data_IF_169352398229
#
_entry.id   IF_169352398229
#
_cell.length_a   1.000
_cell.length_b   1.000
_cell.length_c   1.000
_cell.angle_alpha   90.00
_cell.angle_beta   90.00
_cell.angle_gamma   90.00
#
_symmetry.space_group_name_H-M   'P 1'
#
loop_
_entity.id
_entity.type
_entity.pdbx_description
1 polymer ?
#
# COMPACT_ATOMS: atom_id res chain seq x y z
N UNK A 1 -13.39 -5.00 28.11
CA UNK A 1 -14.51 -4.09 27.11
C UNK A 1 -13.82 -4.09 25.88
N UNK A 2 -13.83 -4.45 24.67
CA UNK A 2 -13.29 -4.24 23.46
C UNK A 2 -13.95 -3.08 22.88
N UNK A 3 -12.99 -1.88 22.95
CA UNK A 3 -13.94 -0.69 22.50
C UNK A 3 -14.26 -0.57 20.96
N UNK A 4 -13.82 -1.78 20.22
CA UNK A 4 -13.86 -2.05 18.89
C UNK A 4 -15.36 -2.26 18.66
N UNK A 5 -16.37 -3.08 19.28
CA UNK A 5 -17.86 -3.62 19.10
C UNK A 5 -18.88 -2.60 19.33
N UNK A 6 -18.55 -1.80 19.47
CA UNK A 6 -19.26 -0.48 19.05
C UNK A 6 -19.55 -0.35 17.71
N UNK A 7 -21.10 0.64 17.36
CA UNK A 7 -21.19 0.28 15.99
C UNK A 7 -20.60 1.22 15.15
N UNK A 8 -19.83 1.89 15.53
CA UNK A 8 -19.25 3.27 15.05
C UNK A 8 -17.77 2.44 14.64
N UNK A 9 -17.76 1.54 14.95
CA UNK A 9 -16.68 0.60 14.51
C UNK A 9 -16.67 -0.10 13.12
N UNK A 10 -18.02 -0.62 12.75
CA UNK A 10 -18.60 -1.68 11.75
C UNK A 10 -18.13 -1.14 11.09
N UNK A 11 -19.11 -0.17 10.17
CA UNK A 11 -18.56 0.72 8.61
C UNK A 11 -18.06 2.05 8.34
N UNK A 12 -17.45 2.43 7.42
CA UNK A 12 -16.77 3.67 7.43
C UNK A 12 -17.87 4.40 6.71
N UNK A 13 -17.48 5.42 6.31
CA UNK A 13 -19.00 6.69 5.56
C UNK A 13 -19.09 6.10 4.23
N UNK A 14 -18.21 5.47 3.25
CA UNK A 14 -18.62 4.77 2.39
C UNK A 14 -18.92 2.82 1.97
N UNK A 15 -19.30 2.71 3.15
CA UNK A 15 -19.68 1.00 3.68
C UNK A 15 -18.90 0.29 4.10
N UNK A 16 -17.47 0.47 3.86
CA UNK A 16 -16.59 -0.63 3.74
C UNK A 16 -16.30 -0.90 5.45
N UNK A 17 -16.07 -2.20 6.09
CA UNK A 17 -15.78 -2.49 6.99
C UNK A 17 -14.41 -2.24 7.24
N UNK A 18 -14.86 -1.07 8.97
CA UNK A 18 -13.28 -1.46 9.79
C UNK A 18 -12.94 -2.82 10.28
N UNK A 19 -11.58 -2.88 10.04
CA UNK A 19 -10.79 -3.97 10.96
C UNK A 19 -10.59 -3.46 12.36
N UNK A 20 -11.23 -4.62 13.00
CA UNK A 20 -11.34 -4.90 13.99
C UNK A 20 -10.92 -6.02 14.90
N UNK A 21 -10.68 -6.64 16.08
CA UNK A 21 -10.48 -7.72 16.50
C UNK A 21 -11.41 -8.71 16.06
N UNK A 22 -12.76 -8.38 16.26
CA UNK A 22 -13.90 -9.22 15.88
C UNK A 22 -13.86 -9.57 14.26
N UNK A 23 -13.73 -8.32 13.45
CA UNK A 23 -13.90 -8.99 12.22
C UNK A 23 -12.33 -9.76 11.81
N UNK A 24 -11.61 -9.12 11.86
CA UNK A 24 -9.97 -9.75 12.12
C UNK A 24 -9.85 -11.01 12.36
N UNK A 25 -10.80 -11.50 13.09
CA UNK A 25 -10.87 -12.97 13.39
C UNK A 25 -11.92 -13.77 12.52
N UNK A 26 -13.05 -13.18 12.37
CA UNK A 26 -14.44 -13.88 11.30
C UNK A 26 -13.90 -13.87 10.49
N UNK A 27 -13.38 -12.85 9.73
CA UNK A 27 -12.83 -13.02 8.03
C UNK A 27 -11.26 -13.31 8.21
N UNK A 28 -10.71 -13.93 9.42
CA UNK A 28 -9.28 -14.71 8.89
C UNK A 28 -8.07 -14.18 8.78
N UNK A 29 -8.16 -12.19 9.03
CA UNK A 29 -7.10 -11.65 8.27
C UNK A 29 -5.88 -11.49 9.38
N UNK A 30 -5.48 -12.30 10.21
CA UNK A 30 -4.22 -12.18 10.92
C UNK A 30 -3.65 -13.22 10.35
N UNK A 31 -2.01 -13.40 10.43
CA UNK A 31 -1.02 -13.85 10.46
C UNK A 31 -0.53 -13.82 8.51
N UNK A 32 -1.08 -13.02 8.09
CA UNK A 32 -1.49 -13.35 6.51
C UNK A 32 -0.61 -11.61 6.20
N UNK A 33 0.18 -11.84 5.12
CA UNK A 33 0.61 -10.29 4.62
C UNK A 33 -0.46 -9.52 3.42
N UNK A 34 -0.03 -8.85 3.42
CA UNK A 34 -1.14 -7.92 2.54
C UNK A 34 -0.04 -6.31 2.36
N UNK A 35 -0.83 -6.15 1.13
CA UNK A 35 0.38 -5.00 0.06
C UNK A 35 -0.98 -3.50 0.84
N UNK A 36 -0.11 -2.46 1.34
CA UNK A 36 -0.98 -1.41 1.46
C UNK A 36 -0.86 -0.77 -0.17
N UNK A 37 -2.60 -0.44 0.10
CA UNK A 37 -2.86 0.20 -1.55
C UNK A 37 -2.58 1.65 -1.04
N UNK A 38 -3.78 2.48 -0.39
CA UNK A 38 -3.11 3.78 -0.13
C UNK A 38 -3.62 3.89 1.13
N UNK A 39 -2.52 5.09 1.75
CA UNK A 39 -2.53 5.53 2.89
C UNK A 39 -3.78 7.61 3.06
N UNK A 40 -4.50 7.85 3.52
CA UNK A 40 -4.91 8.77 3.29
C UNK A 40 -5.80 9.16 4.68
N UNK A 41 -6.37 10.87 4.81
CA UNK A 41 -6.61 10.56 5.96
C UNK A 41 -7.83 11.15 6.03
N UNK A 42 -9.24 10.48 6.74
CA UNK A 42 -10.68 10.75 6.83
C UNK A 42 -10.84 11.50 8.42
N UNK A 43 -12.06 12.13 7.97
CA UNK A 43 -12.51 12.88 9.08
C UNK A 43 -13.40 11.78 9.81
N UNK A 44 -13.13 11.73 10.46
CA UNK A 44 -14.20 10.67 11.53
C UNK A 44 -15.11 11.08 12.90
N UNK A 45 -16.17 10.83 13.12
CA UNK A 45 -17.04 11.60 13.92
C UNK A 45 -16.47 11.14 15.26
N UNK A 46 -16.38 11.85 16.08
CA UNK A 46 -15.90 11.54 17.73
C UNK A 46 -17.38 10.98 17.84
N UNK A 47 -17.36 10.32 19.38
CA UNK A 47 -18.61 9.33 20.42
C UNK A 47 -18.00 9.83 21.52
N UNK A 48 -19.30 9.73 22.53
CA UNK A 48 -18.89 10.17 24.11
C UNK A 48 -18.75 8.38 24.43
N UNK A 49 -18.63 8.48 25.53
CA UNK A 49 -18.26 7.22 26.83
C UNK A 49 -19.43 6.16 26.48
N UNK A 50 -20.79 7.14 26.34
CA UNK A 50 -21.86 5.98 26.03
C UNK A 50 -22.25 5.99 24.62
N UNK A 51 -21.71 6.12 23.51
CA UNK A 51 -21.84 5.58 22.29
C UNK A 51 -22.55 6.48 21.77
N UNK A 52 -22.79 7.82 22.04
CA UNK A 52 -23.29 8.98 21.35
C UNK A 52 -22.26 9.66 20.35
N UNK A 53 -23.08 10.06 19.39
CA UNK A 53 -22.10 11.03 18.17
C UNK A 53 -22.25 12.26 18.82
N UNK A 54 -20.94 13.22 18.72
CA UNK A 54 -20.61 14.42 19.13
C UNK A 54 -21.17 14.96 17.87
N UNK A 55 -20.70 16.50 18.06
CA UNK A 55 -21.00 17.49 16.71
C UNK A 55 -19.33 17.85 16.35
N UNK A 56 -18.65 16.76 16.59
CA UNK A 56 -17.46 17.02 16.57
C UNK A 56 -16.35 15.66 15.77
N UNK A 57 -15.36 16.26 14.65
CA UNK A 57 -14.79 15.73 14.08
C UNK A 57 -12.84 15.37 14.07
N UNK A 58 -12.69 14.48 14.12
CA UNK A 58 -11.09 14.19 14.21
C UNK A 58 -10.65 13.31 12.84
N UNK A 59 -9.41 13.91 12.26
CA UNK A 59 -8.93 13.62 11.32
C UNK A 59 -8.01 12.05 11.71
N UNK A 60 -7.82 11.11 11.18
CA UNK A 60 -7.74 9.63 11.34
C UNK A 60 -7.36 9.17 9.72
N UNK A 61 -5.67 8.78 10.38
CA UNK A 61 -5.00 8.10 9.09
C UNK A 61 -5.84 6.56 8.96
N UNK A 62 -6.15 6.28 7.19
CA UNK A 62 -6.54 5.19 7.17
C UNK A 62 -5.67 4.25 6.12
N UNK A 63 -5.49 2.95 6.34
CA UNK A 63 -5.02 1.95 5.18
C UNK A 63 -5.99 1.62 4.63
N UNK A 64 -6.06 1.26 3.28
CA UNK A 64 -6.84 0.36 2.83
C UNK A 64 -5.70 -1.06 2.04
N UNK A 65 -6.21 -1.99 2.00
CA UNK A 65 -4.96 -3.46 1.44
C UNK A 65 -5.74 -3.34 0.18
N UNK A 66 -5.08 -4.09 -0.65
CA UNK A 66 -4.92 -4.92 -1.81
C UNK A 66 -6.05 -6.30 -1.69
N UNK A 67 -5.65 -7.05 -0.73
CA UNK A 67 -6.20 -8.31 -0.57
C UNK A 67 -7.53 -8.26 0.04
N UNK A 68 -7.81 -7.28 0.55
CA UNK A 68 -9.01 -7.21 1.46
C UNK A 68 -9.51 -6.02 1.75
N UNK A 69 -11.07 -5.88 1.42
CA UNK A 69 -12.17 -4.95 1.61
C UNK A 69 -12.53 -4.32 2.77
N UNK A 70 -11.46 -4.19 3.60
CA UNK A 70 -11.40 -3.52 5.27
C UNK A 70 -11.12 -1.93 4.92
N UNK A 71 -11.04 -1.39 5.85
CA UNK A 71 -10.46 0.00 6.43
C UNK A 71 -9.68 -0.39 7.42
N UNK A 72 -8.54 -0.05 7.23
CA UNK A 72 -7.67 0.16 9.24
C UNK A 72 -7.46 1.55 9.45
N UNK A 73 -7.80 1.62 10.38
CA UNK A 73 -7.65 3.20 11.30
C UNK A 73 -6.45 2.78 11.99
N UNK A 74 -5.43 3.56 11.63
CA UNK A 74 -4.13 3.48 12.43
C UNK A 74 -4.16 4.42 13.29
N UNK A 75 -3.54 3.32 14.61
CA UNK A 75 -3.76 4.44 15.94
C UNK A 75 -2.43 4.95 15.80
N UNK A 76 -1.57 5.85 17.09
CA UNK A 76 -0.24 6.06 17.28
C UNK A 76 0.67 5.29 17.56
N UNK A 77 0.63 4.15 18.08
CA UNK A 77 1.60 2.67 17.81
C UNK A 77 1.66 2.64 16.63
N UNK A 78 0.68 1.62 16.03
CA UNK A 78 0.70 1.39 14.13
C UNK A 78 1.74 2.88 13.33
N UNK A 79 1.06 3.98 13.44
CA UNK A 79 1.17 4.74 12.56
C UNK A 79 3.33 5.22 12.83
N UNK A 80 3.16 5.06 14.64
CA UNK A 80 4.97 4.95 14.42
C UNK A 80 5.76 4.20 14.07
N UNK A 81 4.99 2.65 13.82
CA UNK A 81 5.49 1.43 13.45
C UNK A 81 5.92 1.84 11.72
N UNK A 82 4.66 2.33 11.04
CA UNK A 82 5.11 2.44 9.94
C UNK A 82 6.11 3.85 9.36
N UNK A 83 5.88 4.83 10.30
CA UNK A 83 7.05 5.81 10.47
C UNK A 83 8.77 5.18 9.99
N UNK A 84 9.02 4.21 11.36
CA UNK A 84 10.18 3.58 11.42
C UNK A 84 10.43 2.59 10.43
N UNK A 85 9.70 1.97 9.64
CA UNK A 85 9.89 1.24 9.07
C UNK A 85 10.19 1.29 7.31
N UNK A 86 9.06 2.61 7.01
CA UNK A 86 8.80 2.94 5.67
C UNK A 86 8.91 4.25 5.43
N UNK A 87 9.07 5.28 6.51
CA UNK A 87 9.05 6.92 6.11
C UNK A 87 8.36 7.24 6.69
N UNK A 88 8.49 9.02 6.56
CA UNK A 88 7.71 9.95 7.45
C UNK A 88 6.26 10.09 5.95
N UNK A 89 6.51 10.26 5.43
CA UNK A 89 5.34 10.73 3.72
C UNK A 89 5.07 8.96 3.78
N UNK A 90 3.21 9.27 4.14
CA UNK A 90 2.28 8.05 3.67
C UNK A 90 2.74 7.50 2.34
N UNK A 91 2.91 8.36 1.03
CA UNK A 91 3.45 8.03 -0.20
C UNK A 91 4.08 6.69 -0.10
N UNK A 92 5.19 6.91 0.52
CA UNK A 92 6.27 5.69 0.99
C UNK A 92 6.07 4.51 1.44
N UNK A 93 4.89 4.30 1.68
CA UNK A 93 4.28 2.94 2.37
C UNK A 93 3.46 2.30 1.51
N UNK A 94 3.08 3.24 0.28
CA UNK A 94 2.40 2.02 -0.61
C UNK A 94 2.70 1.16 -1.29
N UNK A 95 2.26 0.25 -1.51
CA UNK A 95 2.73 -1.38 -2.42
C UNK A 95 3.90 -2.11 -0.76
N UNK A 96 3.90 -1.49 -0.04
CA UNK A 96 4.72 -1.81 1.29
C UNK A 96 4.20 -3.15 1.85
N UNK A 97 4.62 -4.52 2.20
CA UNK A 97 3.99 -5.86 2.57
C UNK A 97 3.86 -5.46 4.37
N UNK A 98 2.56 -5.80 4.49
CA UNK A 98 2.58 -5.79 6.33
C UNK A 98 1.53 -6.66 6.87
N UNK A 99 1.83 -7.07 8.20
CA UNK A 99 0.36 -8.24 8.26
C UNK A 99 0.07 -7.31 9.50
N UNK A 100 -0.58 -8.33 9.95
CA UNK A 100 -2.07 -7.91 11.25
C UNK A 100 -1.33 -9.07 12.20
N UNK A 101 -1.71 -8.52 13.50
CA UNK A 101 -1.48 -9.14 14.79
C UNK A 101 -2.81 -8.44 15.68
N UNK A 102 -2.85 -9.56 16.30
CA UNK A 102 -3.50 -9.08 17.72
C UNK A 102 -2.63 -8.57 18.97
N UNK A 103 -2.63 -7.68 19.51
CA UNK A 103 -2.44 -7.54 20.67
C UNK A 103 -3.06 -7.31 21.44
N UNK A 104 -2.63 -7.19 23.04
CA UNK A 104 -2.86 -7.14 24.14
C UNK A 104 -2.16 -5.61 24.96
N UNK A 105 -2.80 -4.70 25.00
CA UNK A 105 -2.27 -3.32 25.54
C UNK A 105 -2.28 -3.12 27.36
N UNK A 106 -1.52 -2.54 27.67
CA UNK A 106 -1.00 -2.30 29.32
C UNK A 106 -2.61 -2.51 30.14
N UNK A 107 -3.86 -1.75 29.05
CA UNK A 107 -4.58 -1.55 29.83
C UNK A 107 -5.88 -3.03 29.80
N UNK A 108 -5.15 -3.95 29.06
CA UNK A 108 -6.14 -5.13 28.94
C UNK A 108 -6.72 -5.17 28.19
N UNK A 109 -6.92 -4.08 27.08
CA UNK A 109 -7.68 -4.17 26.33
C UNK A 109 -6.57 -5.00 25.15
N UNK A 110 -7.80 -5.38 24.03
CA UNK A 110 -7.20 -5.88 22.82
C UNK A 110 -7.11 -5.28 21.74
N UNK A 111 -6.23 -5.30 20.50
CA UNK A 111 -6.52 -4.23 19.58
C UNK A 111 -5.57 -5.34 18.43
N UNK A 112 -5.98 -4.67 16.70
CA UNK A 112 -5.07 -4.99 16.09
C UNK A 112 -3.92 -4.25 15.56
N UNK A 113 -2.81 -4.94 15.16
CA UNK A 113 -1.23 -3.67 15.16
C UNK A 113 -0.75 -4.20 14.14
N UNK A 114 -0.05 -3.71 13.74
CA UNK A 114 1.27 -3.85 12.37
C UNK A 114 2.26 -4.45 13.21
N UNK A 115 3.34 -5.46 13.61
CA UNK A 115 4.34 -5.56 13.88
C UNK A 115 5.57 -4.92 12.74
N UNK A 116 6.93 -4.49 13.70
CA UNK A 116 7.80 -4.03 13.28
C UNK A 116 7.97 -4.57 12.14
N UNK A 117 8.77 -4.35 11.39
CA UNK A 117 10.07 -5.25 10.59
C UNK A 117 10.76 -6.20 11.09
N UNK A 118 11.64 -5.14 12.20
CA UNK A 118 12.45 -5.87 12.90
C UNK A 118 11.63 -7.43 13.62
N UNK A 119 10.99 -6.84 14.74
CA UNK A 119 9.97 -7.61 15.48
C UNK A 119 9.89 -8.70 14.26
N UNK A 120 9.69 -8.84 12.70
CA UNK A 120 8.76 -9.82 12.13
C UNK A 120 10.21 -10.82 11.94
N UNK A 121 11.36 -9.97 11.48
CA UNK A 121 12.78 -10.50 11.43
C UNK A 121 13.33 -11.44 12.50
N UNK A 122 13.06 -10.95 13.63
CA UNK A 122 13.50 -11.81 14.95
C UNK A 122 12.50 -12.93 15.37
N UNK A 123 10.86 -12.72 14.64
CA UNK A 123 10.07 -14.16 14.90
C UNK A 123 10.56 -14.67 13.44
N UNK A 124 11.66 -14.43 12.78
CA UNK A 124 11.87 -15.64 11.77
C UNK A 124 10.64 -15.21 10.19
N UNK A 125 9.91 -14.08 10.08
CA UNK A 125 9.12 -14.00 9.48
C UNK A 125 9.74 -12.73 8.39
N UNK A 126 9.50 -13.07 6.51
CA UNK A 126 9.92 -12.06 6.11
C UNK A 126 8.82 -11.69 5.22
N UNK A 127 8.87 -10.56 5.01
CA UNK A 127 7.72 -10.28 3.72
C UNK A 127 7.83 -10.94 2.22
N UNK A 128 6.81 -11.38 1.90
CA UNK A 128 7.40 -12.07 0.51
C UNK A 128 7.45 -10.80 -0.45
N UNK A 129 8.50 -11.76 -1.32
CA UNK A 129 9.08 -10.91 -2.51
C UNK A 129 8.40 -10.11 -3.13
N UNK A 130 8.30 -8.97 -3.26
CA UNK A 130 7.44 -8.29 -3.75
C UNK A 130 7.39 -8.84 -5.57
N UNK A 131 6.15 -9.36 -5.82
CA UNK A 131 5.72 -10.02 -6.80
C UNK A 131 6.02 -9.09 -8.29
N UNK A 132 7.20 -8.44 -8.32
CA UNK A 132 7.46 -8.50 -9.96
C UNK A 132 6.69 -9.31 -10.57
N UNK A 133 5.71 -8.48 -10.92
CA UNK A 133 5.36 -9.19 -12.55
C UNK A 133 6.85 -8.69 -13.15
N UNK A 134 7.37 -10.18 -13.12
CA UNK A 134 8.57 -10.41 -13.60
C UNK A 134 8.45 -9.54 -15.23
N UNK A 135 9.72 -8.48 -14.14
CA UNK A 135 9.76 -6.81 -14.82
C UNK A 135 10.05 -7.57 -16.70
N UNK A 136 10.55 -8.40 -17.23
CA UNK A 136 10.15 -9.11 -18.31
C UNK A 136 8.67 -9.03 -18.92
N UNK A 137 7.81 -9.59 -18.19
CA UNK A 137 6.43 -10.13 -18.76
C UNK A 137 5.85 -8.61 -19.01
N UNK A 138 5.87 -7.64 -18.28
CA UNK A 138 5.51 -6.52 -18.42
C UNK A 138 6.17 -5.70 -19.20
N UNK A 139 7.30 -5.35 -19.50
CA UNK A 139 8.24 -4.71 -20.32
C UNK A 139 7.69 -5.46 -21.79
N UNK A 140 7.48 -7.04 -21.53
CA UNK A 140 7.14 -7.75 -22.96
C UNK A 140 5.46 -7.40 -23.11
N UNK A 141 4.54 -6.66 -22.28
CA UNK A 141 3.23 -6.56 -22.59
C UNK A 141 3.25 -5.07 -23.00
N UNK A 142 3.91 -3.94 -22.70
CA UNK A 142 4.36 -2.68 -22.87
C UNK A 142 4.42 -2.43 -24.01
N UNK A 143 6.08 -3.35 -24.88
CA UNK A 143 6.28 -3.16 -26.02
C UNK A 143 5.50 -3.66 -27.04
N UNK A 144 4.15 -4.39 -26.78
CA UNK A 144 3.13 -4.28 -27.91
C UNK A 144 2.23 -2.99 -27.81
N UNK A 145 1.99 -2.39 -26.76
CA UNK A 145 1.32 -1.36 -26.84
C UNK A 145 1.59 -0.25 -27.21
N UNK A 146 3.08 0.10 -26.98
CA UNK A 146 4.03 1.44 -27.06
C UNK A 146 5.19 1.04 -27.75
N UNK A 147 5.47 1.51 -29.02
CA UNK A 147 6.46 1.76 -30.04
C UNK A 147 7.46 2.33 -29.45
N UNK A 148 7.46 3.22 -28.66
CA UNK A 148 8.71 4.21 -27.66
C UNK A 148 9.31 2.88 -26.68
N UNK A 149 8.82 2.42 -25.98
CA UNK A 149 9.08 1.18 -25.27
C UNK A 149 10.20 0.53 -25.75
N UNK A 150 9.40 -0.28 -27.21
CA UNK A 150 10.21 -0.68 -27.71
C UNK A 150 11.64 -0.29 -28.39
N UNK A 151 11.40 0.73 -28.49
CA UNK A 151 12.75 1.41 -29.05
C UNK A 151 13.57 1.78 -27.85
N UNK A 152 13.16 2.21 -26.71
CA UNK A 152 14.26 1.96 -25.20
C UNK A 152 14.62 0.97 -25.02
N UNK A 153 13.94 -0.48 -25.36
CA UNK A 153 14.64 -1.60 -24.53
C UNK A 153 15.41 -1.67 -25.94
N UNK A 154 15.29 -1.58 -27.30
CA UNK A 154 16.33 -1.73 -28.35
C UNK A 154 17.34 -1.30 -27.65
N UNK A 155 17.75 0.25 -27.82
CA UNK A 155 18.62 0.74 -27.05
C UNK A 155 19.18 0.49 -25.74
N UNK A 156 19.13 0.23 -24.55
CA UNK A 156 19.30 -0.90 -23.67
C UNK A 156 20.22 -2.36 -24.24
N UNK A 157 19.76 -2.65 -25.10
CA UNK A 157 20.05 -4.17 -25.06
C UNK A 157 21.03 -3.55 -26.47
N UNK A 158 21.31 -2.79 -27.27
CA UNK A 158 22.72 -1.93 -27.92
C UNK A 158 24.15 -1.61 -27.03
N UNK A 159 23.59 -1.45 -25.69
CA UNK A 159 24.98 -1.11 -24.50
C UNK A 159 24.67 -2.21 -23.98
N UNK A 160 24.31 -2.96 -24.15
CA UNK A 160 24.30 -4.31 -22.81
C UNK A 160 24.30 -4.13 -21.23
N UNK A 161 22.72 -3.06 -21.41
CA UNK A 161 22.82 -2.47 -20.40
C UNK A 161 21.64 -3.45 -20.07
N UNK A 162 21.40 -3.88 -18.42
CA UNK A 162 20.23 -4.20 -17.67
C UNK A 162 18.51 -3.90 -18.10
N UNK A 163 17.81 -4.73 -18.61
CA UNK A 163 16.71 -4.76 -19.19
C UNK A 163 15.51 -4.91 -17.80
N UNK A 164 15.02 -3.85 -17.16
CA UNK A 164 14.25 -3.38 -16.18
C UNK A 164 13.62 -2.74 -16.71
N UNK A 165 12.16 -2.21 -15.88
CA UNK A 165 11.11 -1.50 -15.96
C UNK A 165 11.79 0.46 -15.81
N UNK A 166 12.67 0.29 -14.69
CA UNK A 166 13.19 1.42 -14.46
C UNK A 166 14.21 2.08 -15.42
N UNK A 167 15.43 1.24 -16.12
CA UNK A 167 15.92 1.38 -17.00
C UNK A 167 15.00 1.69 -18.02
N UNK A 168 14.15 0.65 -19.11
CA UNK A 168 13.16 1.68 -19.74
C UNK A 168 12.76 2.91 -19.79
N UNK A 169 11.93 3.57 -18.55
CA UNK A 169 11.66 4.46 -17.99
C UNK A 169 12.48 5.77 -17.97
N UNK A 170 14.01 5.43 -17.88
CA UNK A 170 15.16 6.25 -18.07
C UNK A 170 15.38 6.57 -19.10
N UNK A 171 15.71 5.06 -20.25
CA UNK A 171 16.21 5.50 -21.69
C UNK A 171 14.86 6.27 -22.13
N UNK A 172 13.58 6.16 -21.87
CA UNK A 172 12.06 7.20 -22.37
C UNK A 172 12.28 8.51 -22.27
N UNK A 173 13.05 8.99 -21.15
CA UNK A 173 13.23 9.99 -20.78
C UNK A 173 14.29 10.82 -21.26
N UNK A 174 15.38 9.94 -21.51
CA UNK A 174 16.07 10.33 -22.44
C UNK A 174 16.13 10.77 -24.20
N UNK A 175 15.46 9.61 -24.46
CA UNK A 175 14.65 9.80 -25.92
C UNK A 175 13.59 10.72 -26.11
N UNK A 176 13.20 11.19 -24.66
CA UNK A 176 11.90 12.30 -24.96
C UNK A 176 13.00 13.95 -25.23
N UNK A 177 13.69 14.20 -24.02
CA UNK A 177 15.30 15.14 -24.05
C UNK A 177 15.22 15.46 -25.23
N UNK A 178 16.30 14.14 -26.12
CA UNK A 178 16.51 14.26 -27.17
C UNK A 178 15.32 14.82 -28.65
N UNK A 179 14.26 14.73 -28.18
CA UNK A 179 13.14 14.66 -29.42
C UNK A 179 13.32 13.64 -30.31
N UNK A 180 13.70 12.59 -29.80
CA UNK A 180 13.69 11.09 -30.20
C UNK A 180 12.13 10.55 -30.53
N UNK A 181 11.37 11.06 -29.61
CA UNK A 181 9.98 10.47 -29.49
C UNK A 181 9.26 11.72 -29.12
N UNK A 182 7.46 12.00 -29.34
CA UNK A 182 6.86 12.74 -28.85
C UNK A 182 6.66 12.90 -27.57
N UNK A 183 6.09 13.90 -26.94
CA UNK A 183 5.65 13.47 -25.42
C UNK A 183 4.36 13.01 -25.02
N UNK A 184 3.23 13.03 -26.52
CA UNK A 184 2.72 11.76 -26.48
C UNK A 184 2.84 10.16 -26.34
N UNK A 185 3.85 10.09 -27.15
CA UNK A 185 4.50 8.77 -27.21
C UNK A 185 5.14 8.49 -25.99
N UNK A 186 5.66 9.24 -24.77
CA UNK A 186 6.41 9.08 -23.92
C UNK A 186 4.96 9.08 -22.86
N UNK A 187 4.32 9.68 -22.48
CA UNK A 187 3.25 9.49 -21.82
C UNK A 187 2.78 8.24 -22.14
N UNK A 188 2.07 7.48 -23.49
CA UNK A 188 1.57 6.37 -23.16
C UNK A 188 2.66 4.89 -22.99
N UNK A 189 4.02 5.67 -23.26
CA UNK A 189 4.78 4.34 -22.69
C UNK A 189 5.00 4.48 -20.78
N UNK A 190 4.71 5.50 -20.62
CA UNK A 190 4.42 5.41 -19.23
C UNK A 190 3.58 4.31 -18.77
N UNK A 191 2.17 4.76 -19.24
CA UNK A 191 0.77 4.56 -18.91
C UNK A 191 1.21 2.90 -19.48
N UNK A 192 1.94 2.25 -20.24
CA UNK A 192 2.42 0.85 -20.71
C UNK A 192 2.50 0.23 -19.60
N UNK A 193 3.63 0.74 -18.91
CA UNK A 193 4.52 0.36 -17.71
C UNK A 193 3.81 0.47 -16.69
N UNK A 194 2.72 1.54 -16.16
CA UNK A 194 2.44 1.38 -15.56
C UNK A 194 0.71 0.85 -14.73
N UNK A 195 0.29 0.47 -16.18
CA UNK A 195 -0.58 -0.63 -16.36
C UNK A 195 -0.23 -1.50 -14.96
N UNK A 196 -1.27 -1.39 -14.02
CA UNK A 196 -1.70 -2.83 -13.12
C UNK A 196 -2.51 -3.57 -13.61
#
# INVERSE_FOLDING_TARGET
>A
MDVTTLDVYKKSGDGKPYINVTTAKEDKLLGKWYTIKEAYVEAASKFDKDGNRLDETVDKLHLEFEEIDHKFTLNKPNFNTLVKDFGTESDDWVGEFVKLRITTYPNGTKGVIIPSRQDLKDEGETPPTKASKDDKDLIKTAMKESGAVKTAVERLRDFDEDITVKNVINELGDLKEKNDITNKAYSQALDALEAE
#
